data_IF_096237135480
#
_entry.id   IF_096237135480
#
_cell.length_a   1.000
_cell.length_b   1.000
_cell.length_c   1.000
_cell.angle_alpha   90.00
_cell.angle_beta   90.00
_cell.angle_gamma   90.00
#
_symmetry.space_group_name_H-M   'P 1'
#
loop_
_entity.id
_entity.type
_entity.pdbx_description
1 polymer ?
#
# COMPACT_ATOMS: atom_id res chain seq x y z
N UNK A 1 19.36 5.98 14.19
CA UNK A 1 18.96 4.82 14.68
C UNK A 1 19.19 3.76 13.26
N UNK A 2 19.74 2.63 13.19
CA UNK A 2 19.67 1.56 11.98
C UNK A 2 18.41 1.24 11.48
N UNK A 3 18.50 1.09 10.80
CA UNK A 3 17.43 -0.25 10.12
C UNK A 3 17.41 -1.25 10.61
N UNK A 4 16.38 -2.12 11.31
CA UNK A 4 16.29 -3.45 11.75
C UNK A 4 16.01 -4.35 10.72
N UNK A 5 15.80 -5.13 11.30
CA UNK A 5 15.11 -6.69 9.73
C UNK A 5 13.59 -6.96 9.81
N UNK A 6 13.17 -6.21 10.76
CA UNK A 6 11.28 -6.22 10.88
C UNK A 6 11.01 -4.92 10.24
N UNK A 7 11.57 -3.49 10.03
CA UNK A 7 11.17 -2.32 10.37
C UNK A 7 10.19 -2.26 8.68
N UNK A 8 10.45 -3.22 7.76
CA UNK A 8 10.00 -3.22 6.40
C UNK A 8 8.38 -3.69 6.89
N UNK A 9 8.68 -5.26 7.40
CA UNK A 9 7.21 -5.58 7.51
C UNK A 9 6.39 -4.59 8.77
N UNK A 10 7.09 -4.22 9.92
CA UNK A 10 6.21 -3.47 10.83
C UNK A 10 5.76 -2.35 10.10
N UNK A 11 6.21 -1.47 8.95
CA UNK A 11 5.80 -0.63 8.50
C UNK A 11 4.46 -0.73 7.53
N UNK A 12 4.86 -1.96 6.77
CA UNK A 12 3.74 -2.38 5.96
C UNK A 12 2.54 -2.57 6.76
N UNK A 13 2.74 -3.88 7.73
CA UNK A 13 1.59 -3.96 8.56
C UNK A 13 0.60 -2.97 9.17
N UNK A 14 1.64 -1.54 9.34
CA UNK A 14 1.08 -0.52 10.20
C UNK A 14 0.07 -0.23 8.93
N UNK A 15 1.03 0.19 7.79
CA UNK A 15 0.18 1.03 6.53
C UNK A 15 -0.98 0.01 5.91
N UNK A 16 -0.92 -1.12 6.07
CA UNK A 16 -1.92 -1.98 5.99
C UNK A 16 -3.44 -1.65 7.24
N UNK A 17 -3.26 -1.52 8.45
CA UNK A 17 -4.01 -2.08 9.43
C UNK A 17 -4.10 -0.37 9.23
N UNK A 18 -3.95 0.53 8.66
CA UNK A 18 -4.41 2.22 8.97
C UNK A 18 -5.54 2.13 7.66
N UNK A 19 -5.47 1.73 6.58
CA UNK A 19 -5.79 2.04 5.58
C UNK A 19 -7.29 1.30 5.31
N UNK A 20 -7.02 -0.11 5.93
CA UNK A 20 -8.24 -1.11 6.37
C UNK A 20 -9.13 0.29 7.45
N UNK A 21 -8.64 0.45 8.82
CA UNK A 21 -9.51 1.32 9.56
C UNK A 21 -10.17 2.44 9.02
N UNK A 22 -9.42 3.27 7.83
CA UNK A 22 -10.41 4.50 6.99
C UNK A 22 -11.30 4.07 6.47
N UNK A 23 -11.02 2.64 5.79
CA UNK A 23 -11.74 2.14 4.55
C UNK A 23 -13.71 2.21 5.48
N UNK A 24 -13.37 1.40 6.66
CA UNK A 24 -14.20 0.75 7.60
C UNK A 24 -14.97 2.34 8.20
N UNK A 25 -14.16 3.24 8.35
CA UNK A 25 -14.88 4.49 8.82
C UNK A 25 -15.40 5.20 7.91
N UNK A 26 -15.16 4.95 6.87
CA UNK A 26 -15.81 5.43 5.60
C UNK A 26 -17.35 4.46 5.49
N UNK A 27 -16.79 3.29 5.74
CA UNK A 27 -18.23 2.55 5.22
C UNK A 27 -19.50 2.79 5.96
N UNK A 28 -19.15 3.26 7.44
CA UNK A 28 -19.94 3.64 8.39
C UNK A 28 -20.53 4.89 8.34
N UNK A 29 -20.18 6.12 7.32
CA UNK A 29 -20.22 7.54 7.16
C UNK A 29 -21.02 7.80 6.06
N UNK A 30 -20.50 6.85 5.15
CA UNK A 30 -20.85 6.89 3.56
C UNK A 30 -21.73 5.58 2.94
N UNK A 31 -22.89 5.94 2.74
CA UNK A 31 -23.81 4.80 2.21
C UNK A 31 -23.34 3.98 0.78
N UNK A 32 -23.39 2.62 1.10
CA UNK A 32 -23.22 1.99 -0.26
C UNK A 32 -21.82 1.66 -0.17
N UNK A 33 -20.78 2.11 0.76
CA UNK A 33 -19.44 1.85 0.85
C UNK A 33 -19.17 0.28 1.76
N UNK A 34 -17.96 -0.28 0.67
CA UNK A 34 -18.37 -1.54 1.41
C UNK A 34 -17.37 -2.01 2.78
N UNK A 35 -16.04 -1.05 2.97
CA UNK A 35 -15.32 -0.76 3.84
C UNK A 35 -13.88 -2.22 3.67
N UNK A 36 -13.35 -2.19 4.74
CA UNK A 36 -12.47 -2.92 4.28
C UNK A 36 -13.01 -4.58 3.65
N UNK A 37 -11.82 -5.04 3.08
CA UNK A 37 -12.16 -6.51 2.62
C UNK A 37 -11.50 -7.35 3.56
N UNK A 38 -12.61 -8.63 4.24
CA UNK A 38 -12.65 -9.10 5.64
C UNK A 38 -11.88 -10.19 5.51
N UNK A 39 -11.59 -10.81 4.43
CA UNK A 39 -10.55 -12.37 3.93
C UNK A 39 -9.42 -11.97 3.44
N UNK A 40 -9.40 -10.72 2.90
CA UNK A 40 -8.27 -10.89 2.07
C UNK A 40 -7.79 -9.32 1.98
N UNK A 41 -6.97 -8.87 3.35
CA UNK A 41 -6.61 -8.35 3.82
C UNK A 41 -4.93 -8.66 3.93
N UNK A 42 -3.96 -8.53 3.65
CA UNK A 42 -2.67 -8.93 3.99
C UNK A 42 -1.66 -8.16 3.62
N UNK A 43 -0.37 -8.05 3.87
CA UNK A 43 0.89 -7.61 3.05
C UNK A 43 1.66 -8.90 2.39
N UNK A 44 1.56 -8.45 1.15
CA UNK A 44 2.37 -9.57 -0.23
C UNK A 44 3.56 -9.44 -0.75
N UNK A 45 3.98 -10.08 -0.96
CA UNK A 45 5.75 -10.21 -1.40
C UNK A 45 5.93 -9.52 -2.82
N UNK A 46 4.70 -9.33 -3.67
CA UNK A 46 4.75 -8.95 -4.85
C UNK A 46 3.53 -8.44 -4.93
N UNK A 47 3.45 -8.36 -6.71
CA UNK A 47 2.41 -7.63 -7.32
C UNK A 47 1.03 -8.97 -6.78
N UNK A 48 -0.24 -8.28 -6.69
CA UNK A 48 -1.74 -8.75 -6.14
C UNK A 48 -2.03 -10.03 -7.22
N UNK A 49 -2.54 -11.38 -6.91
CA UNK A 49 -3.52 -11.95 -8.23
C UNK A 49 -4.70 -11.40 -8.37
N UNK A 50 -5.07 -11.76 -8.80
CA UNK A 50 -6.19 -10.92 -9.81
C UNK A 50 -7.26 -11.98 -10.12
N UNK A 51 -7.17 -12.75 -9.52
CA UNK A 51 -8.44 -14.27 -9.28
C UNK A 51 -9.32 -13.88 -8.55
N UNK A 52 -10.82 -14.31 -8.76
CA UNK A 52 -11.88 -14.07 -7.78
C UNK A 52 -11.51 -12.43 -7.37
N UNK A 53 -12.97 -11.74 -7.45
CA UNK A 53 -13.53 -10.94 -6.69
C UNK A 53 -14.22 -10.93 -5.28
N UNK A 54 -14.77 -12.64 -5.95
CA UNK A 54 -15.73 -13.11 -4.72
C UNK A 54 -15.02 -13.25 -3.22
N UNK A 55 -15.85 -13.17 -2.33
CA UNK A 55 -15.62 -13.67 -0.86
C UNK A 55 -15.28 -15.20 -0.89
N UNK A 56 -13.99 -15.92 -1.09
CA UNK A 56 -13.97 -17.13 -0.61
C UNK A 56 -14.42 -17.67 1.22
N UNK A 57 -14.55 -16.52 1.80
CA UNK A 57 -14.23 -16.90 3.48
C UNK A 57 -15.57 -17.09 3.72
N UNK A 58 -16.43 -16.23 3.47
CA UNK A 58 -17.91 -16.14 3.95
C UNK A 58 -18.98 -15.48 3.32
N UNK A 59 -20.48 -16.13 3.18
CA UNK A 59 -21.33 -15.17 2.08
C UNK A 59 -21.80 -14.17 2.63
N UNK A 60 -21.22 -13.37 3.66
CA UNK A 60 -21.34 -12.21 4.59
C UNK A 60 -20.60 -11.71 4.58
N UNK A 61 -19.15 -11.94 4.36
CA UNK A 61 -17.84 -11.06 3.84
C UNK A 61 -17.69 -9.86 2.69
N UNK A 62 -16.90 -8.89 3.39
CA UNK A 62 -16.66 -8.02 1.91
C UNK A 62 -15.97 -8.43 1.09
N UNK A 63 -16.02 -8.46 0.17
CA UNK A 63 -15.62 -9.13 -1.47
C UNK A 63 -14.40 -7.99 -1.81
N UNK A 64 -13.45 -8.54 -2.30
CA UNK A 64 -12.21 -8.08 -2.81
C UNK A 64 -11.39 -7.94 -2.03
N UNK A 65 -10.57 -7.44 -2.21
CA UNK A 65 -8.42 -7.39 -1.28
C UNK A 65 -8.20 -6.01 -1.47
N UNK A 66 -7.36 -5.90 -0.16
CA UNK A 66 -6.43 -4.44 0.35
C UNK A 66 -5.42 -6.19 0.62
N UNK A 67 -4.18 -5.34 -0.09
CA UNK A 67 -3.04 -5.62 -0.21
C UNK A 67 -1.85 -4.62 -0.02
N UNK A 68 -0.33 -4.46 1.18
CA UNK A 68 0.06 -3.40 0.73
C UNK A 68 1.67 -4.80 0.10
N UNK A 69 2.52 -3.90 -0.60
CA UNK A 69 3.90 -4.54 -1.22
C UNK A 69 4.82 -3.56 -1.12
N UNK A 70 5.84 -4.57 -0.94
CA UNK A 70 7.39 -3.55 -1.42
C UNK A 70 7.50 -3.53 -2.78
N UNK A 71 7.25 -2.22 -3.68
CA UNK A 71 8.18 -2.00 -4.98
C UNK A 71 9.34 -2.35 -5.25
N UNK A 72 10.10 -1.31 -4.02
CA UNK A 72 11.73 -1.09 -4.56
C UNK A 72 11.80 -1.01 -2.59
N UNK A 73 13.42 -1.07 -2.36
CA UNK A 73 14.13 -0.88 -1.57
C UNK A 73 15.37 -0.22 -2.27
N UNK A 74 15.81 1.31 -1.65
CA UNK A 74 16.79 2.19 -2.86
C UNK A 74 17.71 3.12 -1.87
N UNK A 75 18.63 3.16 -1.75
CA UNK A 75 19.58 4.06 -0.85
C UNK A 75 19.56 5.54 -1.55
N UNK A 76 18.95 6.26 -0.92
CA UNK A 76 18.50 7.73 -0.77
C UNK A 76 19.72 8.95 0.03
N UNK A 77 19.28 10.11 -0.15
CA UNK A 77 19.79 11.22 0.37
C UNK A 77 19.15 12.17 1.13
N UNK A 78 19.08 13.11 2.13
CA UNK A 78 18.31 13.94 2.83
C UNK A 78 18.01 14.83 1.72
N UNK A 79 19.07 15.14 0.62
CA UNK A 79 18.58 16.30 -0.49
C UNK A 79 17.67 15.54 -1.72
N UNK A 80 18.03 14.45 -2.17
CA UNK A 80 17.74 13.44 -2.99
C UNK A 80 16.40 13.02 -3.01
N UNK A 81 15.74 12.67 -1.92
CA UNK A 81 14.79 12.14 -1.20
C UNK A 81 13.30 12.55 -1.97
N UNK A 82 12.71 11.85 -2.83
CA UNK A 82 12.48 10.70 -2.99
C UNK A 82 13.30 9.95 -4.08
N UNK A 83 14.26 10.40 -4.92
CA UNK A 83 15.24 10.05 -5.88
C UNK A 83 16.03 9.08 -5.05
N UNK A 84 16.91 8.35 -5.79
CA UNK A 84 17.70 7.15 -5.90
C UNK A 84 19.06 7.70 -5.79
N UNK A 85 19.77 7.77 -4.80
CA UNK A 85 21.27 8.23 -4.79
C UNK A 85 22.22 7.30 -5.39
N UNK A 86 22.64 7.90 -6.74
CA UNK A 86 23.49 6.79 -7.51
C UNK A 86 25.11 6.87 -6.67
N UNK A 87 25.51 7.70 -5.73
CA UNK A 87 26.65 7.92 -5.51
C UNK A 87 26.96 6.70 -3.82
N UNK A 88 26.10 6.04 -3.80
CA UNK A 88 26.79 4.86 -2.65
C UNK A 88 27.45 3.86 -3.42
N UNK A 89 28.60 4.33 -2.90
CA UNK A 89 29.94 3.46 -3.48
C UNK A 89 30.55 2.85 -2.11
N UNK A 90 30.29 1.50 -1.91
CA UNK A 90 31.45 0.95 -0.59
C UNK A 90 32.98 1.20 -0.40
N UNK A 91 32.79 2.62 -0.12
CA UNK A 91 34.60 2.04 0.42
C UNK A 91 34.64 1.70 1.30
N UNK A 92 35.80 1.33 1.66
CA UNK A 92 36.31 0.30 2.63
C UNK A 92 35.88 0.50 4.67
N UNK A 93 34.78 -0.18 4.40
CA UNK A 93 34.36 0.03 5.54
C UNK A 93 32.55 0.23 5.35
N UNK A 94 31.79 -0.02 6.05
CA UNK A 94 30.31 0.19 5.84
C UNK A 94 29.77 1.51 6.38
N UNK A 95 30.07 2.63 5.37
CA UNK A 95 29.41 3.86 5.29
C UNK A 95 27.99 3.45 4.92
N UNK A 96 27.02 3.59 5.82
CA UNK A 96 25.51 2.94 5.52
C UNK A 96 24.82 4.57 4.92
N UNK A 97 24.42 4.05 3.57
CA UNK A 97 23.64 5.51 3.20
C UNK A 97 22.98 6.05 4.35
N UNK A 98 23.06 7.47 4.22
CA UNK A 98 22.13 8.13 5.30
C UNK A 98 20.75 8.12 5.56
N UNK A 99 20.32 7.53 4.41
CA UNK A 99 18.75 7.28 4.34
C UNK A 99 18.62 6.46 3.13
N UNK A 100 17.52 5.06 3.55
CA UNK A 100 16.84 4.37 2.66
C UNK A 100 15.44 5.18 2.24
N UNK A 101 15.33 4.75 1.00
CA UNK A 101 14.05 4.76 0.60
C UNK A 101 13.23 3.64 0.44
N UNK A 102 12.07 3.26 0.94
CA UNK A 102 11.33 2.35 0.72
C UNK A 102 9.94 2.56 0.15
N UNK A 103 9.91 2.66 -1.67
CA UNK A 103 8.37 2.70 -2.00
C UNK A 103 7.43 1.33 -1.71
N UNK A 104 6.68 1.40 -1.16
CA UNK A 104 5.65 0.87 -0.97
C UNK A 104 4.37 0.72 -2.42
N UNK A 105 3.84 -0.34 -2.42
CA UNK A 105 2.29 0.23 -3.33
C UNK A 105 1.48 -0.97 -2.16
N UNK A 106 0.26 -0.13 -2.42
CA UNK A 106 -1.26 -0.14 -2.00
C UNK A 106 -1.96 -0.53 -2.48
N UNK A 107 -2.67 -1.80 -2.70
CA UNK A 107 -3.39 -2.16 -4.08
C UNK A 107 -4.60 -2.62 -3.24
N UNK A 108 -5.98 -1.82 -3.72
CA UNK A 108 -7.18 -2.13 -3.02
C UNK A 108 -8.53 -2.60 -4.33
N UNK A 109 -8.77 -3.99 -4.53
CA UNK A 109 -9.74 -4.38 -5.30
C UNK A 109 -10.59 -4.15 -4.61
N UNK A 110 -11.67 -4.00 -5.77
CA UNK A 110 -13.49 -4.49 -5.80
C UNK A 110 -14.07 -5.27 -6.72
N UNK A 111 -14.68 -6.13 -6.62
CA UNK A 111 -15.52 -6.63 -7.85
C UNK A 111 -15.90 -5.40 -8.91
N UNK A 112 -15.98 -5.95 -9.66
CA UNK A 112 -16.34 -5.21 -10.85
C UNK A 112 -17.73 -5.25 -11.64
N UNK A 113 -18.77 -4.62 -11.76
CA UNK A 113 -19.87 -4.98 -12.68
C UNK A 113 -19.36 -6.29 -13.84
N UNK A 114 -20.29 -7.51 -14.07
CA UNK A 114 -19.74 -8.63 -15.01
C UNK A 114 -20.83 -8.65 -16.13
N UNK A 115 -20.50 -9.26 -17.10
CA UNK A 115 -21.60 -9.44 -18.13
C UNK A 115 -22.97 -10.15 -17.53
N UNK A 116 -24.05 -9.71 -17.74
CA UNK A 116 -25.22 -10.66 -17.63
C UNK A 116 -24.83 -12.60 -18.00
N UNK A 117 -25.69 -13.11 -17.56
CA UNK A 117 -25.90 -14.81 -17.80
C UNK A 117 -26.20 -14.44 -19.57
N UNK A 118 -26.29 -13.78 -20.40
CA UNK A 118 -27.38 -13.21 -21.54
C UNK A 118 -25.73 -12.98 -22.09
N UNK A 119 -25.18 -12.92 -21.88
CA UNK A 119 -23.38 -11.55 -22.58
C UNK A 119 -23.92 -10.65 -22.45
N UNK A 120 -25.37 -9.95 -22.09
CA UNK A 120 -24.75 -8.33 -22.15
C UNK A 120 -24.18 -7.61 -21.44
N UNK A 121 -23.94 -6.45 -21.74
CA UNK A 121 -22.56 -5.46 -20.71
C UNK A 121 -23.52 -5.22 -19.63
N UNK A 122 -22.74 -4.90 -18.25
CA UNK A 122 -23.51 -4.23 -17.36
C UNK A 122 -24.28 -2.99 -17.88
N UNK A 123 -25.22 -2.46 -16.90
CA UNK A 123 -25.90 -1.02 -17.70
C UNK A 123 -24.90 -0.04 -16.93
N UNK A 124 -25.20 1.54 -17.73
CA UNK A 124 -24.56 2.89 -16.91
C UNK A 124 -24.58 2.75 -15.28
N UNK A 125 -26.04 2.48 -15.03
CA UNK A 125 -26.52 2.59 -13.40
C UNK A 125 -25.67 2.06 -12.89
N UNK A 126 -24.98 0.63 -13.27
CA UNK A 126 -24.14 -0.22 -12.43
C UNK A 126 -23.02 0.07 -12.70
N UNK A 127 -22.69 0.51 -13.71
CA UNK A 127 -20.89 1.25 -13.72
C UNK A 127 -20.52 2.13 -13.18
N UNK A 128 -22.03 3.30 -12.91
CA UNK A 128 -21.80 4.19 -12.37
C UNK A 128 -21.71 4.26 -10.76
N UNK A 129 -22.40 3.31 -10.21
CA UNK A 129 -22.50 2.56 -9.03
C UNK A 129 -21.15 2.55 -8.06
N UNK A 130 -20.70 1.33 -9.34
CA UNK A 130 -19.41 0.81 -9.06
C UNK A 130 -17.91 1.62 -9.20
N UNK A 131 -18.11 2.59 -10.24
CA UNK A 131 -17.44 4.15 -10.08
C UNK A 131 -17.67 4.80 -8.92
N UNK A 132 -18.34 5.40 -8.52
CA UNK A 132 -18.62 6.33 -6.83
C UNK A 132 -18.11 5.25 -5.93
N UNK A 133 -18.42 4.06 -5.95
CA UNK A 133 -17.42 3.25 -5.11
C UNK A 133 -16.03 3.35 -4.70
N UNK A 134 -15.20 3.47 -6.22
CA UNK A 134 -13.95 3.43 -6.06
C UNK A 134 -13.55 5.17 -6.06
N UNK A 135 -14.20 5.79 -6.51
CA UNK A 135 -13.86 6.78 -6.09
C UNK A 135 -13.80 7.55 -4.58
N UNK A 136 -14.83 6.83 -3.84
CA UNK A 136 -14.81 7.46 -2.29
C UNK A 136 -13.61 6.32 -1.89
N UNK A 137 -13.38 5.18 -2.11
CA UNK A 137 -12.22 4.43 -2.28
C UNK A 137 -10.71 4.93 -2.16
N UNK A 138 -10.46 6.09 -3.53
CA UNK A 138 -9.77 6.56 -4.12
C UNK A 138 -8.91 7.66 -2.86
N UNK A 139 -9.91 8.30 -1.92
CA UNK A 139 -9.86 9.75 -1.56
C UNK A 139 -9.42 9.22 -0.27
N UNK A 140 -10.23 7.99 0.07
CA UNK A 140 -10.09 7.55 1.72
C UNK A 140 -8.77 6.34 1.99
N UNK A 141 -7.96 6.10 0.86
CA UNK A 141 -6.94 5.36 1.18
C UNK A 141 -5.66 6.48 0.49
N UNK A 142 -5.98 7.61 -0.10
CA UNK A 142 -4.78 8.75 0.09
C UNK A 142 -4.91 9.59 1.35
N UNK A 143 -6.49 9.89 1.84
CA UNK A 143 -5.88 10.25 2.99
C UNK A 143 -5.69 9.34 4.39
N UNK A 144 -6.17 8.16 4.11
CA UNK A 144 -5.21 7.45 5.17
C UNK A 144 -4.23 7.45 5.42
N UNK A 145 -3.05 7.21 3.75
CA UNK A 145 -2.06 7.21 4.25
C UNK A 145 -1.18 8.79 4.68
N UNK A 146 -1.92 9.29 3.91
CA UNK A 146 -1.69 11.36 4.61
C UNK A 146 -1.49 11.30 6.47
N UNK A 147 -2.22 10.58 6.87
CA UNK A 147 -2.83 10.11 8.42
C UNK A 147 -1.98 9.51 9.42
N UNK A 148 -1.48 8.21 8.41
CA UNK A 148 -0.54 7.25 9.22
C UNK A 148 0.60 7.82 9.30
N UNK A 149 1.31 7.95 7.98
CA UNK A 149 2.37 7.82 8.06
C UNK A 149 3.76 8.75 8.34
N UNK A 150 2.88 9.95 8.91
CA UNK A 150 3.32 10.93 9.96
C UNK A 150 3.10 10.39 11.56
N UNK A 151 2.50 9.39 11.71
CA UNK A 151 2.13 9.38 12.98
C UNK A 151 2.69 8.01 13.65
N UNK A 152 3.92 7.89 14.22
CA UNK A 152 4.41 7.10 15.14
C UNK A 152 4.69 8.00 16.60
N UNK A 153 3.73 7.58 17.76
CA UNK A 153 3.55 8.90 19.00
C UNK A 153 5.52 8.81 19.57
N UNK A 154 6.06 8.70 19.07
CA UNK A 154 7.57 8.42 19.59
C UNK A 154 8.24 9.81 18.91
N UNK A 155 7.89 9.82 17.91
CA UNK A 155 8.78 10.85 17.22
C UNK A 155 8.24 12.32 17.07
N UNK A 156 8.85 13.18 17.57
CA UNK A 156 8.33 14.74 17.42
C UNK A 156 8.67 14.95 15.65
N UNK A 157 9.32 14.50 15.07
CA UNK A 157 9.94 14.30 13.56
C UNK A 157 9.05 13.63 13.14
N UNK A 158 7.59 13.58 12.07
CA UNK A 158 7.13 12.30 11.58
C UNK A 158 7.73 11.23 10.51
N UNK A 159 7.68 10.19 9.81
CA UNK A 159 8.99 10.20 9.13
C UNK A 159 8.23 10.61 7.57
N UNK A 160 9.49 11.08 7.11
CA UNK A 160 9.09 11.49 5.38
C UNK A 160 9.10 10.68 5.06
N UNK A 161 7.80 11.04 4.11
CA UNK A 161 7.52 10.82 2.88
C UNK A 161 6.71 11.46 1.65
N UNK A 162 6.55 10.51 0.46
CA UNK A 162 6.31 11.64 -0.59
C UNK A 162 4.95 10.70 -1.53
N UNK A 163 3.91 11.07 -1.40
CA UNK A 163 2.79 10.57 -1.98
C UNK A 163 3.28 10.16 -3.58
N UNK A 164 3.45 9.47 -4.10
CA UNK A 164 3.23 8.43 -5.42
C UNK A 164 1.79 8.68 -6.23
N UNK A 165 1.94 8.82 -7.44
CA UNK A 165 0.57 8.79 -8.20
C UNK A 165 -0.52 7.63 -7.83
N UNK A 166 -1.94 8.05 -7.69
CA UNK A 166 -2.85 7.02 -7.46
C UNK A 166 -3.28 6.47 -8.78
N UNK A 167 -3.21 5.31 -9.57
CA UNK A 167 -4.28 5.15 -10.15
C UNK A 167 -5.30 4.04 -10.64
N UNK A 168 -6.25 3.77 -11.07
CA UNK A 168 -7.02 2.95 -11.48
C UNK A 168 -6.88 1.92 -12.05
N UNK A 169 -7.32 0.78 -11.70
CA UNK A 169 -6.46 -0.46 -12.68
C UNK A 169 -7.64 -1.61 -12.88
N UNK A 170 -7.63 -2.43 -13.75
CA UNK A 170 -8.50 -2.90 -14.18
C UNK A 170 -9.58 -2.49 -15.18
N UNK A 171 -10.99 -2.94 -15.49
CA UNK A 171 -11.03 -4.41 -14.98
C UNK A 171 -10.45 -5.71 -15.44
N UNK A 172 -9.84 -6.47 -14.73
CA UNK A 172 -9.79 -7.78 -14.53
C UNK A 172 -9.64 -8.73 -13.99
N UNK A 173 -10.26 -9.77 -14.61
CA UNK A 173 -10.53 -11.32 -13.50
C UNK A 173 -11.85 -11.14 -12.76
N UNK A 174 -13.05 -10.04 -13.30
CA UNK A 174 -13.98 -9.82 -12.50
C UNK A 174 -13.43 -8.82 -11.57
N UNK A 175 -12.77 -7.93 -11.18
CA UNK A 175 -12.18 -6.98 -10.27
C UNK A 175 -11.37 -5.94 -11.00
N UNK A 176 -12.11 -4.45 -10.21
CA UNK A 176 -11.46 -3.18 -10.49
C UNK A 176 -10.71 -2.53 -9.18
N UNK A 177 -9.85 -1.78 -9.38
CA UNK A 177 -9.51 -1.21 -8.04
C UNK A 177 -8.80 0.17 -7.96
N UNK A 178 -7.66 0.17 -7.08
CA UNK A 178 -7.16 1.64 -7.16
C UNK A 178 -5.80 0.95 -6.69
N UNK A 179 -4.53 1.27 -7.34
CA UNK A 179 -2.90 1.47 -6.38
C UNK A 179 -2.60 2.53 -6.35
N UNK A 180 -2.19 2.84 -4.97
CA UNK A 180 -1.35 3.92 -4.42
C UNK A 180 -0.55 3.57 -4.23
N UNK A 181 0.91 4.16 -4.86
CA UNK A 181 2.15 4.76 -4.26
C UNK A 181 2.61 5.31 -3.18
N UNK A 182 3.64 5.15 -2.58
CA UNK A 182 4.22 5.93 -1.46
C UNK A 182 5.72 5.70 -1.02
N UNK A 183 6.12 6.50 -1.31
CA UNK A 183 7.90 6.77 -1.08
C UNK A 183 7.98 6.48 0.48
N UNK A 184 8.53 5.48 1.37
CA UNK A 184 9.09 6.17 2.87
C UNK A 184 10.61 6.24 2.94
N UNK A 185 10.98 7.26 3.70
CA UNK A 185 12.05 7.50 4.41
C UNK A 185 12.05 6.77 5.82
N UNK A 186 13.24 5.80 5.24
CA UNK A 186 13.66 5.29 6.65
C UNK A 186 15.63 4.95 6.80
N UNK A 187 15.56 4.76 8.36
CA UNK A 187 16.85 5.25 8.64
C UNK A 187 17.69 4.23 7.43
N UNK A 188 19.14 4.68 7.39
CA UNK A 188 20.37 4.24 6.81
C UNK A 188 20.39 2.42 7.47
N UNK A 189 21.61 1.88 7.08
CA UNK A 189 21.84 0.80 7.29
C UNK A 189 22.39 0.29 9.28
N UNK A 190 21.93 -0.57 9.70
CA UNK A 190 23.15 -0.75 10.53
C UNK A 190 24.40 -1.13 10.48
N UNK A 191 25.62 -0.73 10.90
CA UNK A 191 26.73 -1.26 10.92
C UNK A 191 26.58 -2.34 11.07
N UNK A 192 28.21 -2.75 9.69
CA UNK A 192 28.15 -4.06 9.74
C UNK A 192 29.15 -4.73 11.31
N UNK A 193 28.44 -5.89 11.37
CA UNK A 193 28.96 -6.49 12.64
C UNK A 193 30.35 -6.55 12.21
N UNK A 194 31.22 -6.10 13.18
CA UNK A 194 32.48 -6.29 13.55
C UNK A 194 32.86 -7.86 12.95
N UNK A 195 33.84 -8.37 11.98
CA UNK A 195 34.17 -9.68 11.59
C UNK A 195 35.57 -9.93 12.89
N UNK A 196 35.19 -10.11 13.48
CA UNK A 196 36.16 -11.14 14.34
C UNK A 196 37.43 -12.11 13.27
N UNK A 197 38.28 -11.26 13.25
CA UNK A 197 39.48 -11.71 12.40
C UNK A 197 39.80 -12.94 12.84
N UNK A 198 40.19 -14.10 12.04
CA UNK A 198 40.29 -15.27 12.32
C UNK A 198 41.83 -15.19 13.10
#
# INVERSE_FOLDING_TARGET
MALTPLAIHDLTEAVLGCVCVALDTTAATVDGQPGCPSCRTCVVPGAVAWDSCDDPCSDTATGGQLTVSVARLYASSDVDFPAESSSVQGVRGCLPPPMTALELVVTLLRCAPTFTEHGCPPSCEELSAASRVLHVDMVTVYNALLCCLPGTEQRRRGRRFVMGAQRTIGPQGGCVGLEQRVTVALPGCAPCPDRESP
#
